data_IF_342562868941
#
_entry.id   IF_342562868941
#
_cell.length_a   1.000
_cell.length_b   1.000
_cell.length_c   1.000
_cell.angle_alpha   90.00
_cell.angle_beta   90.00
_cell.angle_gamma   90.00
#
_symmetry.space_group_name_H-M   'P 1'
#
loop_
_entity.id
_entity.type
_entity.pdbx_description
1 polymer ?
#
# COMPACT_ATOMS: atom_id res chain seq x y z
N UNK A 1 -14.13 0.14 12.08
CA UNK A 1 -13.95 -1.00 11.01
C UNK A 1 -12.21 -1.09 10.63
N UNK A 2 -11.03 -1.75 11.54
CA UNK A 2 -9.93 -1.87 11.48
C UNK A 2 -9.06 -2.59 10.07
N UNK A 3 -8.25 -1.89 9.59
CA UNK A 3 -7.57 -1.89 8.35
C UNK A 3 -5.76 -2.26 9.17
N UNK A 4 -5.27 -3.03 8.29
CA UNK A 4 -3.70 -2.80 8.86
C UNK A 4 -3.02 -2.81 7.33
N UNK A 5 -2.52 -1.99 7.34
CA UNK A 5 -1.38 -1.53 6.32
C UNK A 5 -0.28 -1.80 6.46
N UNK A 6 0.43 -3.30 5.69
CA UNK A 6 1.17 -4.01 6.07
C UNK A 6 2.21 -3.61 4.74
N UNK A 7 3.86 -3.22 5.01
CA UNK A 7 4.36 -3.02 3.81
C UNK A 7 5.74 -2.67 4.75
N UNK A 8 6.72 -1.80 3.30
CA UNK A 8 8.36 -1.48 3.69
C UNK A 8 7.94 0.28 3.95
N UNK A 9 9.16 0.92 3.73
CA UNK A 9 8.99 2.29 4.04
C UNK A 9 8.18 3.03 3.07
N UNK A 10 7.52 2.45 2.21
CA UNK A 10 6.62 3.60 1.32
C UNK A 10 5.09 3.09 2.04
N UNK A 11 5.06 2.35 2.76
CA UNK A 11 4.25 2.24 4.11
C UNK A 11 4.39 3.36 5.58
N UNK A 12 5.90 3.13 6.23
CA UNK A 12 5.94 4.05 6.77
C UNK A 12 5.68 5.76 6.51
N UNK A 13 5.88 5.99 5.36
CA UNK A 13 5.42 7.42 4.84
C UNK A 13 6.94 8.15 5.12
N UNK A 14 7.95 7.47 5.09
CA UNK A 14 9.65 8.40 5.17
C UNK A 14 9.85 9.18 4.36
N UNK A 15 9.22 11.02 4.82
CA UNK A 15 10.18 11.62 3.93
C UNK A 15 11.10 12.79 4.98
N UNK A 16 12.40 12.43 4.49
CA UNK A 16 13.96 12.95 4.94
C UNK A 16 13.70 14.26 4.99
N UNK A 17 13.13 15.00 4.01
CA UNK A 17 13.27 16.88 4.09
C UNK A 17 11.79 16.99 4.47
N UNK A 18 11.02 16.94 4.70
CA UNK A 18 9.47 17.99 5.15
C UNK A 18 9.35 17.60 6.90
N UNK A 19 10.24 17.78 7.56
CA UNK A 19 9.57 18.38 8.94
C UNK A 19 9.06 19.17 8.88
N UNK A 20 7.72 18.81 8.60
CA UNK A 20 6.61 19.45 9.14
C UNK A 20 6.36 19.68 10.76
N UNK A 21 6.04 21.12 11.03
CA UNK A 21 5.47 21.94 12.09
C UNK A 21 4.47 20.47 12.81
N UNK A 22 4.09 19.79 12.00
CA UNK A 22 3.09 18.71 12.72
C UNK A 22 4.10 17.43 12.81
N UNK A 23 4.04 17.36 13.77
CA UNK A 23 4.70 15.28 14.47
C UNK A 23 4.14 14.39 13.55
N UNK A 24 3.19 14.98 12.65
CA UNK A 24 2.48 13.54 11.51
C UNK A 24 3.75 12.82 10.41
N UNK A 25 3.86 12.28 10.40
CA UNK A 25 4.88 11.63 9.24
C UNK A 25 3.31 11.38 8.30
N UNK A 26 4.16 12.39 7.05
CA UNK A 26 3.03 12.07 6.11
C UNK A 26 2.85 10.63 5.12
N UNK A 27 1.93 9.89 5.16
CA UNK A 27 1.82 8.17 4.97
C UNK A 27 0.66 8.01 4.45
N UNK A 28 0.70 7.25 3.24
CA UNK A 28 -0.56 6.60 2.65
C UNK A 28 -2.06 6.10 3.46
N UNK A 29 -1.46 5.50 4.73
CA UNK A 29 -2.46 4.99 5.84
C UNK A 29 -3.37 6.02 6.38
N UNK A 30 -2.03 6.92 6.58
CA UNK A 30 -3.13 8.09 7.57
C UNK A 30 -3.89 9.24 6.90
N UNK A 31 -3.56 9.26 5.42
CA UNK A 31 -4.64 10.05 4.49
C UNK A 31 -5.83 9.14 4.14
N UNK A 32 -5.55 7.93 4.28
CA UNK A 32 -6.65 6.83 3.77
C UNK A 32 -7.90 7.04 5.00
N UNK A 33 -7.26 7.03 6.33
CA UNK A 33 -7.80 7.13 7.18
C UNK A 33 -8.83 8.20 7.79
N UNK A 34 -8.07 9.20 7.10
CA UNK A 34 -8.57 11.00 7.37
C UNK A 34 -9.68 10.92 6.13
N UNK A 35 -9.83 10.19 4.92
CA UNK A 35 -10.66 10.36 3.81
C UNK A 35 -11.77 9.75 4.49
N UNK A 36 -11.31 8.46 5.01
CA UNK A 36 -12.60 7.79 5.39
C UNK A 36 -13.29 8.41 6.99
N UNK A 37 -12.80 8.97 7.56
CA UNK A 37 -13.47 9.81 8.71
C UNK A 37 -14.30 10.88 8.29
N UNK A 38 -13.73 11.73 7.18
CA UNK A 38 -14.47 13.00 6.51
C UNK A 38 -15.64 11.78 5.79
N UNK A 39 -15.62 11.46 5.42
CA UNK A 39 -16.76 10.31 4.24
C UNK A 39 -17.66 10.30 5.35
N UNK A 40 -17.22 9.19 5.92
CA UNK A 40 -18.45 9.06 7.06
C UNK A 40 -19.03 10.19 8.08
N UNK A 41 -18.38 10.85 8.17
CA UNK A 41 -18.66 12.12 8.73
C UNK A 41 -19.85 12.58 7.59
N UNK A 42 -20.16 12.80 6.34
CA UNK A 42 -20.79 13.60 5.60
C UNK A 42 -21.68 12.18 5.15
N UNK A 43 -21.40 11.28 5.75
CA UNK A 43 -22.82 10.50 5.71
C UNK A 43 -23.39 10.30 7.00
N UNK A 44 -23.16 10.95 7.97
CA UNK A 44 -23.93 10.87 9.38
C UNK A 44 -23.66 9.42 9.76
N UNK A 45 -22.96 8.76 9.74
CA UNK A 45 -22.55 7.37 9.94
C UNK A 45 -21.67 7.35 11.52
N UNK A 46 -22.08 6.36 12.19
CA UNK A 46 -21.35 6.15 13.87
C UNK A 46 -20.38 4.77 13.25
N UNK A 47 -20.28 4.52 11.89
CA UNK A 47 -19.12 3.46 12.02
C UNK A 47 -17.45 4.79 12.24
N UNK A 48 -16.66 3.33 12.91
CA UNK A 48 -15.43 4.02 12.90
C UNK A 48 -14.55 3.31 11.80
N UNK A 49 -13.64 4.15 11.42
CA UNK A 49 -12.28 2.99 10.77
C UNK A 49 -10.75 3.32 11.04
N UNK A 50 -10.55 2.62 11.55
CA UNK A 50 -8.76 2.82 11.92
C UNK A 50 -8.27 1.80 11.07
N UNK A 51 -7.12 2.69 10.41
CA UNK A 51 -5.55 2.11 9.62
C UNK A 51 -4.64 2.50 10.77
N UNK A 52 -4.09 0.64 10.25
CA UNK A 52 -2.68 0.77 11.47
C UNK A 52 -1.47 0.91 10.70
N UNK A 53 -1.09 1.31 10.95
CA UNK A 53 0.80 1.01 9.73
C UNK A 53 1.33 0.14 10.62
N UNK A 54 1.80 -0.17 9.57
CA UNK A 54 2.74 -1.50 9.90
C UNK A 54 3.76 -1.73 9.04
N UNK A 55 4.44 -1.02 8.28
CA UNK A 55 5.76 -0.33 7.43
C UNK A 55 6.85 -0.54 8.32
N UNK A 56 7.58 -1.41 7.90
CA UNK A 56 9.29 -1.06 8.28
C UNK A 56 9.88 -0.56 6.94
N UNK A 57 10.71 0.05 7.64
CA UNK A 57 11.79 0.98 6.15
C UNK A 57 12.44 -0.55 5.94
N UNK A 58 12.90 -0.38 4.54
CA UNK A 58 13.83 -1.40 3.80
C UNK A 58 13.20 -3.06 4.54
N UNK A 59 12.20 -3.04 4.57
CA UNK A 59 11.61 -4.64 4.71
C UNK A 59 11.39 -5.13 3.21
N UNK A 60 11.71 -6.81 3.39
CA UNK A 60 11.51 -7.65 2.25
C UNK A 60 10.38 -8.06 2.22
N UNK A 61 9.88 -8.40 0.98
CA UNK A 61 8.73 -9.59 1.17
C UNK A 61 8.70 -10.98 2.39
N UNK A 62 9.83 -11.37 2.75
CA UNK A 62 9.79 -12.71 2.91
C UNK A 62 9.97 -11.45 4.76
N UNK A 63 10.62 -10.52 5.19
CA UNK A 63 10.15 -10.15 6.27
C UNK A 63 8.78 -9.65 6.75
N UNK A 64 8.64 -9.13 6.02
CA UNK A 64 6.72 -9.35 6.35
C UNK A 64 5.99 -10.51 6.27
N UNK A 65 6.41 -11.64 5.57
CA UNK A 65 5.64 -12.59 5.77
C UNK A 65 6.08 -13.16 7.37
N UNK A 66 7.59 -13.09 7.51
CA UNK A 66 7.31 -13.75 9.19
C UNK A 66 7.00 -13.15 10.48
N UNK A 67 6.75 -11.66 9.80
CA UNK A 67 6.30 -10.62 11.12
C UNK A 67 4.67 -10.67 10.09
N UNK A 68 3.94 -11.40 9.69
CA UNK A 68 2.37 -11.31 9.41
C UNK A 68 1.45 -11.32 10.83
N UNK A 69 1.92 -12.54 11.34
CA UNK A 69 1.64 -12.75 12.33
C UNK A 69 1.19 -12.48 13.62
N UNK A 70 1.83 -11.84 13.69
CA UNK A 70 2.26 -10.17 14.55
C UNK A 70 1.58 -9.31 14.26
N UNK A 71 1.75 -8.65 13.33
CA UNK A 71 1.80 -7.34 12.63
C UNK A 71 0.47 -7.39 12.21
N UNK A 72 -0.41 -8.21 11.86
CA UNK A 72 -1.35 -8.19 10.97
C UNK A 72 -2.61 -9.34 11.85
N UNK A 73 -2.29 -10.96 11.88
CA UNK A 73 -3.20 -11.91 12.49
C UNK A 73 -3.70 -11.43 14.17
N UNK A 74 -2.68 -10.44 14.72
CA UNK A 74 -3.22 -10.79 16.23
C UNK A 74 -3.93 -9.45 16.04
N UNK A 75 -3.96 -8.38 15.41
CA UNK A 75 -4.95 -7.43 15.60
C UNK A 75 -6.08 -7.68 15.16
N UNK A 76 -6.01 -8.67 14.83
CA UNK A 76 -7.86 -8.93 14.34
C UNK A 76 -8.78 -8.19 13.63
N UNK A 77 -7.40 -7.69 12.30
CA UNK A 77 -8.40 -6.40 11.49
C UNK A 77 -9.15 -7.04 10.83
N UNK A 78 -10.30 -6.18 10.16
CA UNK A 78 -11.45 -6.74 8.94
C UNK A 78 -10.62 -6.63 7.67
N UNK A 79 -9.72 -5.86 7.20
CA UNK A 79 -9.32 -5.40 6.56
C UNK A 79 -7.53 -5.71 6.32
N UNK A 80 -6.25 -5.88 5.56
CA UNK A 80 -5.04 -5.78 5.38
C UNK A 80 -4.66 -5.36 3.57
N UNK A 81 -4.52 -4.22 3.89
CA UNK A 81 -3.47 -3.74 2.72
C UNK A 81 -2.00 -4.07 2.35
N UNK A 82 -1.98 -5.06 1.48
CA UNK A 82 -0.59 -5.52 1.67
C UNK A 82 0.62 -4.69 0.34
N UNK A 83 1.45 -3.72 0.68
CA UNK A 83 2.23 -3.02 -0.58
C UNK A 83 4.05 -4.07 -0.42
N UNK A 84 4.76 -4.37 -1.43
CA UNK A 84 6.23 -4.82 -0.76
C UNK A 84 6.41 -5.47 -2.17
N UNK A 85 7.81 -5.32 -1.76
CA UNK A 85 8.42 -5.93 -3.33
C UNK A 85 9.58 -4.67 -3.93
N UNK A 86 9.28 -3.42 -3.50
CA UNK A 86 10.30 -2.36 -3.76
C UNK A 86 12.17 -2.76 -3.66
N UNK A 87 11.80 -2.73 -2.00
CA UNK A 87 13.25 -3.50 -1.85
C UNK A 87 13.88 -4.57 -2.54
N UNK A 88 12.81 -5.41 -2.46
CA UNK A 88 13.45 -7.26 -2.87
C UNK A 88 13.87 -6.71 -4.69
N UNK A 89 12.93 -6.08 -5.72
CA UNK A 89 13.49 -5.49 -6.60
C UNK A 89 14.91 -4.72 -6.83
N UNK A 90 15.10 -3.91 -6.09
CA UNK A 90 16.65 -3.05 -5.23
C UNK A 90 17.59 -3.87 -5.28
N UNK A 91 17.14 -5.07 -4.66
CA UNK A 91 18.12 -6.05 -3.96
C UNK A 91 18.82 -7.09 -5.11
N UNK A 92 17.65 -7.36 -6.23
CA UNK A 92 17.89 -7.62 -7.35
C UNK A 92 17.52 -9.51 -7.48
N UNK A 93 16.30 -9.55 -6.21
CA UNK A 93 15.66 -10.43 -6.29
C UNK A 93 14.49 -11.38 -7.11
N UNK A 94 14.13 -12.49 -7.53
CA UNK A 94 13.40 -12.85 -8.66
C UNK A 94 11.59 -12.43 -8.15
N UNK A 95 10.97 -11.63 -9.20
CA UNK A 95 9.95 -11.45 -9.17
C UNK A 95 8.66 -12.61 -8.67
N UNK A 96 9.24 -14.04 -9.20
CA UNK A 96 8.55 -14.79 -8.95
C UNK A 96 8.32 -15.42 -7.37
N UNK A 97 9.67 -15.27 -6.87
CA UNK A 97 10.00 -15.95 -5.30
C UNK A 97 8.82 -14.40 -4.64
N UNK A 98 9.36 -12.63 -5.12
CA UNK A 98 8.48 -11.91 -3.97
C UNK A 98 6.73 -11.99 -4.65
N UNK A 99 6.43 -12.65 -5.57
CA UNK A 99 4.79 -12.50 -5.32
C UNK A 99 4.59 -13.88 -5.14
N UNK A 100 5.20 -15.13 -4.82
CA UNK A 100 5.01 -16.37 -3.57
C UNK A 100 5.12 -15.97 -2.50
N UNK A 101 5.82 -14.89 -1.73
CA UNK A 101 5.54 -14.45 -0.55
C UNK A 101 4.46 -13.60 -0.43
N UNK A 102 3.87 -12.23 -1.17
CA UNK A 102 2.70 -11.88 -1.21
C UNK A 102 1.87 -12.67 -1.36
N UNK A 103 1.73 -14.15 -2.19
CA UNK A 103 0.48 -14.93 -2.43
C UNK A 103 0.09 -15.55 -1.10
N UNK A 104 1.27 -16.18 -0.40
CA UNK A 104 1.49 -16.61 0.87
C UNK A 104 0.46 -15.83 2.01
N UNK A 105 1.48 -14.56 1.68
CA UNK A 105 0.59 -13.19 2.88
C UNK A 105 -1.43 -13.35 3.00
N UNK A 106 -1.79 -13.01 1.59
CA UNK A 106 -2.79 -13.15 1.01
C UNK A 106 -3.68 -14.35 1.55
N UNK A 107 -3.08 -15.73 1.48
CA UNK A 107 -3.89 -17.11 2.24
C UNK A 107 -3.61 -17.35 3.43
N UNK A 108 -2.35 -16.51 4.20
CA UNK A 108 -1.96 -16.32 5.33
C UNK A 108 -3.97 -15.25 5.71
N UNK A 109 -3.95 -14.29 5.40
CA UNK A 109 -5.37 -13.20 5.67
C UNK A 109 -6.49 -13.93 5.77
N UNK A 110 -6.53 -14.62 4.50
CA UNK A 110 -8.22 -15.47 4.52
C UNK A 110 -8.23 -16.14 5.48
N UNK A 111 -7.27 -17.17 5.48
CA UNK A 111 -6.95 -18.08 6.88
C UNK A 111 -7.73 -17.87 7.87
N UNK A 112 -7.48 -16.52 8.40
CA UNK A 112 -7.76 -15.65 9.62
C UNK A 112 -8.77 -14.73 9.60
N UNK A 113 -9.36 -14.76 8.54
CA UNK A 113 -10.86 -14.33 8.42
C UNK A 113 -10.71 -12.89 7.88
N UNK A 114 -9.26 -12.52 7.57
CA UNK A 114 -8.97 -10.89 6.98
C UNK A 114 -8.80 -10.69 5.99
N UNK A 115 -9.71 -9.84 4.95
CA UNK A 115 -9.68 -9.57 3.53
C UNK A 115 -8.61 -9.04 3.26
N UNK A 116 -7.48 -9.80 2.28
CA UNK A 116 -6.36 -8.93 1.65
C UNK A 116 -6.95 -8.31 0.49
N UNK A 117 -6.21 -6.90 0.73
CA UNK A 117 -5.73 -5.71 -0.61
C UNK A 117 -4.84 -6.23 -1.10
N UNK A 118 -4.19 -6.32 -2.41
CA UNK A 118 -3.23 -6.39 -3.18
C UNK A 118 -3.16 -4.89 -3.57
N UNK A 119 -1.52 -4.94 -3.52
CA UNK A 119 -1.47 -3.20 -4.21
C UNK A 119 0.21 -3.86 -5.55
N UNK A 120 -0.22 -2.65 -6.10
CA UNK A 120 1.20 -2.36 -7.33
C UNK A 120 2.23 -1.70 -6.37
N UNK A 121 3.91 -2.26 -6.30
CA UNK A 121 5.04 -1.04 -6.10
C UNK A 121 4.42 0.34 -7.03
N UNK A 122 4.45 1.55 -6.51
CA UNK A 122 4.78 2.62 -7.04
C UNK A 122 6.66 2.69 -7.78
N UNK A 123 6.09 3.17 -9.03
CA UNK A 123 7.69 3.69 -10.01
C UNK A 123 8.89 4.46 -9.11
N UNK A 124 9.95 4.61 -9.84
CA UNK A 124 11.12 5.09 -9.97
C UNK A 124 11.36 6.18 -10.42
N UNK A 125 12.52 7.10 -9.50
CA UNK A 125 12.71 8.19 -10.94
C UNK A 125 14.29 8.32 -10.60
N UNK A 126 14.81 8.38 -11.91
CA UNK A 126 16.56 8.10 -11.69
C UNK A 126 16.89 7.45 -11.61
N UNK A 127 15.92 5.87 -11.76
CA UNK A 127 17.20 4.67 -11.60
C UNK A 127 15.96 3.69 -12.82
N UNK A 128 16.21 4.04 -13.88
CA UNK A 128 15.22 3.50 -15.13
C UNK A 128 15.38 1.93 -15.53
N UNK A 129 16.73 1.78 -15.31
CA UNK A 129 16.65 0.18 -15.32
C UNK A 129 15.73 -0.58 -13.99
N UNK A 130 15.68 -0.29 -13.21
CA UNK A 130 14.38 -0.54 -11.85
C UNK A 130 13.02 -0.73 -12.25
N UNK A 131 12.55 0.38 -13.80
CA UNK A 131 11.54 0.45 -14.28
C UNK A 131 10.70 -1.23 -14.75
N UNK A 132 11.67 -1.93 -15.65
CA UNK A 132 10.75 -3.34 -15.94
C UNK A 132 10.55 -4.32 -14.95
N UNK A 133 11.61 -4.30 -14.22
CA UNK A 133 11.11 -5.53 -12.72
C UNK A 133 9.81 -5.04 -12.53
N UNK A 134 9.71 -3.74 -11.82
CA UNK A 134 8.42 -3.16 -11.11
C UNK A 134 7.16 -3.31 -11.93
N UNK A 135 7.46 -3.14 -13.59
CA UNK A 135 6.25 -3.72 -13.89
C UNK A 135 5.72 -4.84 -14.40
N UNK A 136 6.91 -5.96 -14.54
CA UNK A 136 6.93 -7.49 -14.23
C UNK A 136 6.12 -7.53 -13.35
N UNK A 137 7.15 -7.65 -11.81
CA UNK A 137 6.21 -7.80 -10.41
C UNK A 137 5.11 -7.39 -10.38
N UNK A 138 4.37 -6.22 -10.98
CA UNK A 138 3.00 -5.48 -10.74
C UNK A 138 2.10 -6.21 -11.43
N UNK A 139 2.20 -7.08 -12.69
CA UNK A 139 1.61 -7.31 -13.45
C UNK A 139 1.46 -8.69 -13.23
N UNK A 140 2.63 -9.43 -12.22
CA UNK A 140 2.19 -10.25 -11.54
C UNK A 140 1.44 -10.69 -10.45
N UNK A 141 1.70 -9.48 -9.38
CA UNK A 141 0.74 -9.54 -8.21
C UNK A 141 -1.02 -9.34 -9.06
N UNK A 142 -1.19 -8.15 -9.91
CA UNK A 142 -1.71 -8.19 -10.65
C UNK A 142 -2.90 -9.74 -10.51
N UNK A 143 -2.40 -10.32 -11.57
CA UNK A 143 -2.39 -11.58 -12.13
C UNK A 143 -2.67 -12.63 -11.13
N UNK A 144 -2.17 -12.16 -9.86
CA UNK A 144 -2.39 -13.01 -8.54
C UNK A 144 -3.33 -12.83 -7.52
N UNK A 145 -3.42 -11.43 -7.35
CA UNK A 145 -5.28 -10.89 -7.27
C UNK A 145 -6.43 -11.74 -8.22
N UNK A 146 -6.08 -10.97 -8.85
CA UNK A 146 -7.55 -11.95 -10.32
C UNK A 146 -7.76 -13.07 -9.68
N UNK A 147 -6.72 -14.04 -9.90
CA UNK A 147 -6.74 -15.52 -9.76
C UNK A 147 -7.42 -15.54 -8.59
N UNK A 148 -6.96 -15.18 -7.09
CA UNK A 148 -7.77 -15.04 -5.89
C UNK A 148 -8.64 -14.24 -5.91
N UNK A 149 -9.18 -13.41 -6.83
CA UNK A 149 -10.55 -12.75 -6.37
C UNK A 149 -10.72 -11.43 -5.23
N UNK A 150 -9.12 -10.88 -5.54
CA UNK A 150 -8.94 -10.04 -4.71
C UNK A 150 -9.01 -8.42 -4.90
N UNK A 151 -9.73 -7.24 -4.28
CA UNK A 151 -9.16 -6.18 -4.35
C UNK A 151 -7.75 -5.69 -5.07
N UNK A 152 -7.38 -4.90 -6.34
CA UNK A 152 -6.13 -4.43 -6.45
C UNK A 152 -6.66 -2.85 -6.17
N UNK A 153 -5.19 -1.83 -5.41
CA UNK A 153 -4.94 -1.12 -5.75
C UNK A 153 -3.90 -0.62 -6.40
N UNK A 154 -3.60 -0.34 -7.74
CA UNK A 154 -2.87 0.17 -8.36
C UNK A 154 -1.88 1.45 -8.25
N UNK A 155 -0.90 1.57 -7.15
CA UNK A 155 -0.40 2.95 -6.90
C UNK A 155 0.44 3.25 -8.00
N UNK A 156 0.93 2.09 -8.52
CA UNK A 156 1.79 2.35 -10.06
C UNK A 156 1.31 3.54 -10.44
N UNK A 157 0.22 3.32 -10.97
CA UNK A 157 -0.78 3.79 -12.05
C UNK A 157 -1.11 5.59 -11.37
N UNK A 158 -1.27 4.97 -10.25
CA UNK A 158 -1.57 6.84 -9.35
C UNK A 158 -0.16 7.40 -9.20
N UNK A 159 0.37 6.97 -9.08
CA UNK A 159 2.18 7.86 -8.96
C UNK A 159 2.97 8.04 -10.22
N UNK A 160 2.85 7.14 -11.03
CA UNK A 160 4.06 7.16 -12.63
C UNK A 160 2.89 7.67 -13.46
N UNK A 161 4.17 8.29 -14.26
CA UNK A 161 3.70 9.09 -15.38
C UNK A 161 3.53 8.24 -16.67
N UNK A 162 2.48 8.65 -16.97
CA UNK A 162 1.66 7.25 -18.05
C UNK A 162 2.39 7.11 -19.58
N UNK A 163 2.83 7.93 -19.51
CA UNK A 163 3.92 7.97 -21.18
C UNK A 163 5.39 7.31 -20.59
N UNK A 164 6.09 7.45 -19.63
CA UNK A 164 7.27 7.13 -19.34
C UNK A 164 7.74 6.40 -18.18
N UNK A 165 6.82 5.83 -17.46
CA UNK A 165 6.59 5.16 -16.57
C UNK A 165 7.32 5.49 -15.24
N UNK A 166 7.93 6.59 -15.26
CA UNK A 166 9.06 7.18 -14.26
C UNK A 166 7.55 7.49 -12.79
N UNK A 167 8.65 7.60 -11.78
CA UNK A 167 7.55 8.14 -10.72
C UNK A 167 7.32 9.48 -11.12
N UNK A 168 6.29 10.36 -10.66
CA UNK A 168 6.31 11.97 -11.22
C UNK A 168 7.22 12.73 -10.34
N UNK A 169 8.00 13.49 -10.72
CA UNK A 169 8.80 14.30 -10.05
C UNK A 169 7.82 14.74 -8.89
N UNK A 170 6.92 15.74 -9.12
CA UNK A 170 5.99 16.08 -8.52
C UNK A 170 5.59 15.26 -7.23
N UNK A 171 6.08 13.81 -7.24
CA UNK A 171 5.49 13.05 -6.34
C UNK A 171 6.88 12.49 -5.53
N UNK A 172 7.90 12.41 -6.02
CA UNK A 172 9.18 11.98 -5.36
C UNK A 172 10.00 13.03 -4.33
N UNK A 173 10.36 12.15 -3.40
CA UNK A 173 11.43 13.18 -2.80
C UNK A 173 12.99 12.65 -3.02
N UNK A 174 13.02 11.70 -3.07
CA UNK A 174 14.88 11.07 -3.42
C UNK A 174 14.26 10.07 -4.73
N UNK A 175 13.24 10.21 -5.43
CA UNK A 175 13.62 9.50 -6.22
C UNK A 175 13.44 7.91 -6.35
N UNK A 176 12.73 7.62 -5.02
CA UNK A 176 12.16 5.92 -4.44
C UNK A 176 11.02 6.07 -3.92
N UNK A 177 11.48 7.46 -2.48
CA UNK A 177 10.17 7.64 -1.77
C UNK A 177 9.49 8.83 -2.11
N UNK A 178 8.18 8.81 -1.68
CA UNK A 178 7.20 9.66 -2.85
C UNK A 178 7.26 11.13 -0.96
N UNK A 179 7.12 11.92 -1.69
CA UNK A 179 6.93 12.94 -0.87
C UNK A 179 5.32 12.85 -0.30
N UNK A 180 4.88 14.06 0.56
CA UNK A 180 3.62 14.23 1.34
C UNK A 180 2.54 14.55 0.13
N UNK A 181 3.05 14.63 -1.12
CA UNK A 181 1.96 15.10 -2.11
C UNK A 181 1.65 13.34 -2.88
N UNK A 182 2.54 12.77 -2.83
CA UNK A 182 2.42 11.93 -3.56
C UNK A 182 1.81 10.77 -2.47
N UNK A 183 2.34 10.60 -0.80
CA UNK A 183 1.98 10.33 -0.10
C UNK A 183 0.37 10.45 0.10
N UNK A 184 -0.37 11.23 -0.21
CA UNK A 184 -1.42 11.61 -0.20
C UNK A 184 -2.21 11.58 -1.33
N UNK A 185 -1.64 11.59 -2.63
CA UNK A 185 -2.08 10.80 -3.58
C UNK A 185 -2.32 9.36 -3.75
N UNK A 186 -1.40 8.61 -2.80
CA UNK A 186 -1.74 7.08 -2.75
C UNK A 186 -2.95 7.15 -1.27
N UNK A 187 -3.03 7.61 -0.97
CA UNK A 187 -4.22 7.22 0.08
C UNK A 187 -5.43 7.91 -0.96
N UNK A 188 -5.20 9.03 -1.45
CA UNK A 188 -6.82 9.49 -1.86
C UNK A 188 -7.02 8.49 -3.16
N UNK A 189 -6.01 8.10 -3.89
CA UNK A 189 -6.46 6.36 -4.93
C UNK A 189 -6.70 5.10 -4.16
N UNK A 190 -6.35 5.08 -3.27
CA UNK A 190 -6.89 4.04 -2.09
C UNK A 190 -8.40 4.17 -1.90
N UNK A 191 -8.44 5.31 -1.38
CA UNK A 191 -10.23 5.51 -1.13
C UNK A 191 -10.79 5.48 -2.22
N UNK A 192 -10.67 6.33 -3.12
CA UNK A 192 -11.57 6.36 -4.32
C UNK A 192 -11.75 4.83 -4.89
N UNK A 193 -10.58 3.63 -5.40
CA UNK A 193 -10.21 2.82 -5.69
C UNK A 193 -11.42 1.62 -4.89
N UNK A 194 -11.48 1.81 -3.89
CA UNK A 194 -11.69 0.68 -2.84
C UNK A 194 -12.73 1.10 -1.86
N UNK A 195 -12.08 1.71 -0.44
CA UNK A 195 -12.41 2.11 0.62
C UNK A 195 -13.79 2.86 0.92
N UNK A 196 -14.28 3.84 -0.71
CA UNK A 196 -15.35 4.75 -0.68
C UNK A 196 -16.49 3.53 -0.65
N UNK A 197 -16.30 2.81 -1.78
CA UNK A 197 -17.45 1.81 -2.07
C UNK A 197 -17.95 0.79 -0.96
N UNK A 198 -17.05 1.05 0.07
CA UNK A 198 -17.09 -0.21 0.88
C UNK A 198 -17.88 0.38 2.32
N UNK A 199 -17.21 1.49 2.21
CA UNK A 199 -18.43 2.42 3.60
C UNK A 199 -19.28 2.48 3.25
N UNK A 200 -20.12 2.79 1.56
CA UNK A 200 -20.97 3.59 1.35
C UNK A 200 -21.85 2.12 1.65
N UNK A 201 -21.48 0.69 1.41
CA UNK A 201 -22.55 -0.71 1.84
C UNK A 201 -22.53 -0.41 3.22
N UNK A 202 -21.86 0.10 3.71
CA UNK A 202 -21.59 -0.58 5.89
C UNK A 202 -22.01 0.77 6.54
N UNK A 203 -22.32 2.02 5.88
CA UNK A 203 -22.99 2.97 6.71
C UNK A 203 -23.95 3.36 6.34
N UNK A 204 -24.86 2.35 6.58
CA UNK A 204 -26.26 2.38 6.11
C UNK A 204 -26.83 1.82 7.75
#
# INVERSE_FOLDING_TARGET
MKIVALGDSLTVGENEFELSDSNEFASYPRYLEILAEQHLSSLQSDLEVKVLNRGICGDLTAGMLERFSKDVASEKANYVIILGGTNDIGSGFDPVMITQNLATMYDAARNQGIVPVACSVPSILGFDELIPPRLNLNRMIRTEAEKKNLTFVDFFKATANAQTNRLLEDYSADGLHLNTKGYREMGRYAFEKWLRKLLDQHAK
#
